data_IF_847651168384
#
_entry.id   IF_847651168384
#
_cell.length_a   1.000
_cell.length_b   1.000
_cell.length_c   1.000
_cell.angle_alpha   90.00
_cell.angle_beta   90.00
_cell.angle_gamma   90.00
#
_symmetry.space_group_name_H-M   'P 1'
#
loop_
_entity.id
_entity.type
_entity.pdbx_description
1 polymer ?
#
# COMPACT_ATOMS: atom_id res chain seq x y z
N UNK A 1 -7.51 3.53 -2.29
CA UNK A 1 -6.19 3.43 -1.65
C UNK A 1 -5.80 4.81 -1.99
N UNK A 2 -4.73 5.46 -0.92
CA UNK A 2 -4.41 6.57 -0.91
C UNK A 2 -2.62 6.10 -0.68
N UNK A 3 -1.70 6.49 -1.98
CA UNK A 3 -0.23 6.62 -1.89
C UNK A 3 0.39 7.76 -2.44
N UNK A 4 0.57 8.41 -1.37
CA UNK A 4 1.68 9.98 -1.60
C UNK A 4 2.77 9.58 -1.05
N UNK A 5 4.23 9.70 -1.75
CA UNK A 5 5.50 9.68 -1.36
C UNK A 5 5.78 8.35 -0.59
N UNK A 6 6.08 8.68 0.83
CA UNK A 6 6.27 7.57 1.59
C UNK A 6 5.15 6.46 2.16
N UNK A 7 3.85 7.17 2.12
CA UNK A 7 2.53 6.65 2.85
C UNK A 7 1.89 6.24 2.00
N UNK A 8 1.24 4.75 2.52
CA UNK A 8 0.23 3.78 1.96
C UNK A 8 -1.06 4.07 2.77
N UNK A 9 -2.13 4.97 2.46
CA UNK A 9 -3.74 4.57 3.43
C UNK A 9 -4.43 3.99 2.88
N UNK A 10 -5.37 2.67 3.12
CA UNK A 10 -6.35 1.80 2.55
C UNK A 10 -7.66 2.38 3.44
N UNK A 11 -8.93 2.80 2.72
CA UNK A 11 -9.93 2.65 3.19
C UNK A 11 -10.71 1.15 3.52
N UNK A 12 -11.14 1.11 4.95
CA UNK A 12 -11.83 0.10 5.39
C UNK A 12 -13.20 0.41 5.49
N UNK A 13 -13.87 -0.72 5.90
CA UNK A 13 -15.58 -0.57 6.21
C UNK A 13 -15.66 0.86 6.95
N UNK A 14 -15.03 1.03 8.04
CA UNK A 14 -14.88 2.64 8.87
C UNK A 14 -13.54 2.78 9.21
N UNK A 15 -13.15 4.07 8.83
CA UNK A 15 -11.89 4.62 8.81
C UNK A 15 -10.17 4.37 7.89
N UNK A 16 -8.98 4.76 8.29
CA UNK A 16 -8.25 4.19 7.46
C UNK A 16 -7.25 3.73 8.36
N UNK A 17 -6.61 2.32 7.31
CA UNK A 17 -5.64 1.88 7.77
C UNK A 17 -4.39 2.51 7.22
N UNK A 18 -3.06 2.96 7.96
CA UNK A 18 -2.15 3.33 7.17
C UNK A 18 -1.14 2.14 7.24
N UNK A 19 -0.23 1.66 6.35
CA UNK A 19 0.76 0.55 6.10
C UNK A 19 1.62 1.26 6.51
N UNK A 20 2.66 0.15 7.18
CA UNK A 20 3.96 0.66 7.30
C UNK A 20 5.12 0.11 6.80
N UNK A 21 4.63 -1.47 6.65
CA UNK A 21 5.79 -2.45 5.75
C UNK A 21 5.03 -3.41 5.35
N UNK A 22 5.28 -3.68 3.94
CA UNK A 22 4.73 -4.94 3.05
C UNK A 22 5.99 -6.13 2.98
N UNK A 23 5.30 -7.09 2.30
CA UNK A 23 5.90 -8.09 2.18
C UNK A 23 5.51 -8.94 0.97
N UNK A 24 6.07 -8.46 -0.62
CA UNK A 24 5.42 -8.90 -1.58
C UNK A 24 5.97 -10.41 -1.81
N UNK A 25 5.13 -11.79 -2.25
CA UNK A 25 5.10 -13.01 -2.65
C UNK A 25 6.46 -13.05 -2.76
N UNK A 26 7.42 -14.03 -2.35
CA UNK A 26 8.57 -14.50 -1.98
C UNK A 26 9.85 -13.66 -2.42
N UNK A 27 9.61 -12.45 -1.85
CA UNK A 27 10.49 -11.28 -0.97
C UNK A 27 10.53 -11.47 0.47
N UNK A 28 11.53 -10.21 0.90
CA UNK A 28 11.49 -10.10 2.27
C UNK A 28 10.38 -9.16 2.54
N UNK A 29 10.23 -8.58 3.42
CA UNK A 29 9.45 -7.45 3.84
C UNK A 29 10.18 -6.29 3.82
N UNK A 30 9.86 -5.28 2.78
CA UNK A 30 10.05 -4.14 2.43
C UNK A 30 9.04 -2.56 3.60
N UNK A 31 9.77 -2.17 3.61
CA UNK A 31 8.93 -0.66 4.50
C UNK A 31 8.12 -0.24 3.02
N UNK A 32 7.18 0.45 3.30
CA UNK A 32 6.06 0.97 2.09
C UNK A 32 6.53 2.02 1.55
N UNK A 33 8.16 2.85 1.82
CA UNK A 33 8.86 3.75 0.45
C UNK A 33 9.54 2.82 -0.54
N UNK A 34 10.26 2.10 -0.14
CA UNK A 34 10.80 0.92 -0.71
C UNK A 34 10.39 0.26 -1.56
N UNK A 35 8.68 -0.23 -0.95
CA UNK A 35 7.57 -1.22 -1.97
C UNK A 35 6.87 0.07 -2.84
N UNK A 36 6.66 1.45 -2.77
CA UNK A 36 5.98 1.70 -3.50
C UNK A 36 7.03 2.82 -4.60
N UNK A 37 8.92 2.48 -4.26
CA UNK A 37 9.79 2.97 -5.44
C UNK A 37 9.53 1.85 -6.72
N UNK A 38 9.13 0.60 -6.17
CA UNK A 38 9.26 -0.95 -7.12
C UNK A 38 7.82 -1.32 -7.30
N UNK A 39 7.13 -0.71 -6.67
CA UNK A 39 5.65 -1.38 -7.05
C UNK A 39 4.67 0.12 -6.58
N UNK A 40 4.63 1.08 -7.76
CA UNK A 40 4.10 1.96 -8.10
C UNK A 40 2.62 1.87 -7.52
N UNK A 41 1.69 2.54 -7.11
CA UNK A 41 0.15 2.67 -6.89
C UNK A 41 -0.48 3.89 -6.84
N UNK A 42 -1.55 3.87 -7.22
CA UNK A 42 -2.51 5.10 -7.61
C UNK A 42 -3.33 5.48 -6.52
N UNK A 43 -3.39 6.29 -6.27
CA UNK A 43 -4.77 6.90 -5.42
C UNK A 43 -5.96 6.45 -6.30
N UNK A 44 -7.26 6.01 -5.00
CA UNK A 44 -8.24 5.33 -6.27
C UNK A 44 -8.16 3.35 -6.05
N UNK A 45 -7.14 3.26 -6.55
CA UNK A 45 -6.84 1.54 -6.30
C UNK A 45 -7.45 0.86 -5.59
N UNK A 46 -8.21 0.10 -6.04
CA UNK A 46 -9.00 -1.20 -4.93
C UNK A 46 -8.07 -2.46 -5.08
N UNK A 47 -7.68 -3.34 -3.47
CA UNK A 47 -7.52 -4.49 -3.28
C UNK A 47 -8.71 -5.20 -2.94
N UNK A 48 -8.49 -6.51 -3.87
CA UNK A 48 -9.58 -7.71 -4.24
C UNK A 48 -10.57 -7.41 -4.91
N UNK A 49 -11.60 -8.43 -4.77
CA UNK A 49 -12.83 -8.38 -5.96
C UNK A 49 -13.14 -6.73 -5.97
N UNK A 50 -13.97 -6.74 -7.02
CA UNK A 50 -14.92 -5.64 -7.41
C UNK A 50 -16.50 -6.03 -6.52
#
# INVERSE_FOLDING_TARGET
>A
VEAVGDRLRVATGQGLVRLSSLQPAGKRMLSVEEFLRGYPLKAGHRFGPP
#
